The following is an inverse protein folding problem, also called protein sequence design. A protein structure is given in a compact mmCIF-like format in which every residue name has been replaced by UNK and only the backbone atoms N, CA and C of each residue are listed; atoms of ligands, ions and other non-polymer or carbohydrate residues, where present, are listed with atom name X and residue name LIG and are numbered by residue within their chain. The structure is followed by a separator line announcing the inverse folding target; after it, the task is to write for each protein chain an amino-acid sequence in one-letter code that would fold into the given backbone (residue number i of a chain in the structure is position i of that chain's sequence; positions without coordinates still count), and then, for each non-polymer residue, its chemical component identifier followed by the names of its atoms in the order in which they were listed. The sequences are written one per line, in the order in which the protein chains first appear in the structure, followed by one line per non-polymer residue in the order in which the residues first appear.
data_IF_415408332183
#
_entry.id   IF_415408332183
#
_cell.length_a   1.000
_cell.length_b   1.000
_cell.length_c   1.000
_cell.angle_alpha   90.00
_cell.angle_beta   90.00
_cell.angle_gamma   90.00
#
_symmetry.space_group_name_H-M   'P 1'
#
loop_
_entity.id
_entity.type
_entity.pdbx_description
1 polymer ?
#
# COMPACT_ATOMS: atom_id res chain seq x y z
N UNK A 1 -27.75 11.67 -7.95
CA UNK A 1 -26.58 12.41 -8.64
C UNK A 1 -25.24 11.30 -7.93
N UNK A 2 -25.64 10.41 -7.70
CA UNK A 2 -24.93 9.35 -6.61
C UNK A 2 -24.15 8.20 -7.05
N UNK A 3 -24.44 7.76 -8.15
CA UNK A 3 -24.02 6.45 -8.94
C UNK A 3 -23.00 7.16 -9.74
N UNK A 4 -22.62 8.13 -10.11
CA UNK A 4 -21.81 8.72 -10.74
C UNK A 4 -20.19 8.71 -10.20
N UNK A 5 -20.68 9.18 -8.80
CA UNK A 5 -19.14 9.31 -7.83
C UNK A 5 -18.99 8.25 -7.87
N UNK A 6 -19.82 7.31 -7.48
CA UNK A 6 -19.16 5.80 -7.20
C UNK A 6 -18.47 5.52 -8.57
N UNK A 7 -18.65 5.40 -9.45
CA UNK A 7 -17.93 5.33 -10.77
C UNK A 7 -16.10 5.57 -10.28
N UNK A 8 -16.28 7.20 -9.95
CA UNK A 8 -14.93 7.12 -9.78
C UNK A 8 -14.07 6.94 -8.76
N UNK A 9 -14.79 6.33 -7.70
CA UNK A 9 -14.32 5.63 -6.44
C UNK A 9 -13.66 4.34 -7.37
N UNK A 10 -14.06 3.53 -8.58
CA UNK A 10 -13.75 2.34 -8.74
C UNK A 10 -12.17 2.29 -9.57
N UNK A 11 -11.49 1.27 -9.93
CA UNK A 11 -10.67 1.07 -10.82
C UNK A 11 -9.97 2.02 -12.25
N UNK A 12 -11.27 1.34 -12.94
CA UNK A 12 -11.57 2.22 -14.30
C UNK A 12 -11.34 3.63 -13.72
N UNK A 13 -12.69 4.25 -12.99
CA UNK A 13 -12.98 5.63 -13.01
C UNK A 13 -11.33 6.58 -12.78
N UNK A 14 -10.94 5.82 -11.34
CA UNK A 14 -9.48 6.82 -10.73
C UNK A 14 -8.51 6.63 -12.29
N UNK A 15 -8.57 5.57 -12.80
CA UNK A 15 -7.36 5.78 -13.85
C UNK A 15 -7.95 6.98 -15.01
N UNK A 16 -9.03 6.64 -15.09
CA UNK A 16 -10.14 7.31 -15.97
C UNK A 16 -10.00 9.27 -15.78
N UNK A 17 -9.72 9.50 -14.49
CA UNK A 17 -9.44 10.61 -13.96
C UNK A 17 -8.20 11.38 -13.76
N UNK A 18 -7.03 10.61 -13.74
CA UNK A 18 -5.65 10.44 -14.16
C UNK A 18 -5.20 10.68 -15.76
N UNK A 19 -6.17 10.97 -16.72
CA UNK A 19 -5.76 11.08 -17.81
C UNK A 19 -5.47 9.97 -18.81
N UNK A 20 -5.75 8.71 -17.98
CA UNK A 20 -5.10 7.25 -19.16
C UNK A 20 -6.33 7.56 -19.90
N UNK A 21 -6.56 6.99 -20.97
CA UNK A 21 -7.28 6.99 -22.29
C UNK A 21 -7.74 5.93 -22.33
N UNK A 22 -7.12 4.70 -21.82
CA UNK A 22 -7.17 3.21 -22.54
C UNK A 22 -7.86 2.70 -20.74
N UNK A 23 -8.73 3.17 -20.66
CA UNK A 23 -10.12 2.20 -19.41
C UNK A 23 -11.31 2.70 -19.62
N UNK A 24 -12.19 1.73 -19.39
CA UNK A 24 -13.50 1.77 -19.33
C UNK A 24 -14.47 2.95 -19.33
N UNK A 25 -14.77 3.44 -19.90
CA UNK A 25 -15.57 4.71 -19.23
C UNK A 25 -17.50 4.33 -19.10
N UNK A 26 -18.30 5.33 -18.83
CA UNK A 26 -19.50 5.14 -18.43
C UNK A 26 -20.21 4.45 -19.65
N UNK A 27 -19.88 5.14 -21.25
CA UNK A 27 -20.20 4.22 -22.25
C UNK A 27 -19.91 3.09 -22.56
N UNK A 28 -18.91 2.56 -22.29
CA UNK A 28 -18.01 1.59 -22.47
C UNK A 28 -19.21 0.17 -21.90
N UNK A 29 -19.64 0.60 -20.97
CA UNK A 29 -20.36 -0.13 -19.79
C UNK A 29 -21.99 -0.26 -20.25
N UNK A 30 -22.05 0.83 -20.41
CA UNK A 30 -24.07 1.05 -20.46
C UNK A 30 -24.54 1.33 -22.29
N UNK A 31 -23.53 1.51 -23.46
CA UNK A 31 -23.82 2.03 -24.40
C UNK A 31 -23.83 3.63 -24.37
N UNK A 32 -23.72 4.36 -26.36
CA UNK A 32 -24.00 5.53 -26.00
C UNK A 32 -25.34 6.22 -26.28
N UNK A 33 -25.92 5.54 -26.92
CA UNK A 33 -27.73 5.80 -27.22
C UNK A 33 -28.36 4.89 -27.36
N UNK A 34 -28.31 3.46 -26.15
CA UNK A 34 -28.82 1.87 -26.35
C UNK A 34 -28.90 1.61 -24.79
N UNK A 35 -28.88 2.65 -23.88
CA UNK A 35 -28.88 2.95 -22.39
C UNK A 35 -30.02 2.08 -22.04
N UNK A 36 -29.68 1.26 -21.53
CA UNK A 36 -31.00 0.03 -20.98
C UNK A 36 -30.73 0.03 -19.67
N UNK A 37 -31.88 0.09 -18.92
CA UNK A 37 -31.64 -0.84 -17.37
C UNK A 37 -31.43 -1.91 -17.36
N UNK A 38 -30.64 -2.39 -16.22
CA UNK A 38 -29.79 -3.75 -15.81
C UNK A 38 -30.87 -4.63 -16.10
N UNK A 39 -32.16 -4.32 -15.65
CA UNK A 39 -33.46 -5.21 -15.74
C UNK A 39 -33.59 -6.12 -17.16
N UNK A 40 -33.39 -5.08 -18.12
CA UNK A 40 -34.10 -5.31 -19.00
C UNK A 40 -32.52 -6.46 -20.02
N UNK A 41 -33.38 -7.69 -20.77
CA UNK A 41 -32.81 -8.07 -21.25
C UNK A 41 -31.34 -7.92 -22.62
N UNK A 42 -31.64 -6.83 -22.99
CA UNK A 42 -31.39 -6.16 -24.07
C UNK A 42 -30.03 -5.21 -23.28
N UNK A 43 -30.07 -5.25 -22.24
CA UNK A 43 -29.33 -3.91 -21.81
C UNK A 43 -27.97 -4.85 -21.70
N UNK A 44 -26.60 -3.85 -22.27
CA UNK A 44 -25.39 -4.78 -22.39
C UNK A 44 -24.89 -5.11 -20.68
N UNK A 45 -25.84 -4.41 -19.92
CA UNK A 45 -25.46 -4.99 -18.27
C UNK A 45 -26.02 -5.63 -17.69
N UNK A 46 -27.07 -6.34 -19.00
CA UNK A 46 -27.97 -7.50 -18.00
C UNK A 46 -27.30 -8.99 -17.73
N UNK A 47 -27.96 -9.49 -17.01
CA UNK A 47 -27.28 -11.03 -16.44
C UNK A 47 -26.65 -11.86 -17.70
N UNK A 48 -27.21 -11.53 -18.88
CA UNK A 48 -26.71 -12.39 -20.00
C UNK A 48 -25.57 -12.11 -20.61
N UNK A 49 -25.69 -10.54 -20.88
CA UNK A 49 -24.80 -9.78 -21.71
C UNK A 49 -23.75 -8.40 -20.90
N UNK A 50 -23.09 -9.08 -19.37
CA UNK A 50 -22.66 -8.36 -18.67
C UNK A 50 -21.15 -8.96 -18.77
N UNK A 51 -20.80 -10.48 -18.64
CA UNK A 51 -20.12 -10.98 -19.19
C UNK A 51 -18.96 -10.43 -20.38
N UNK A 52 -19.78 -10.77 -21.55
CA UNK A 52 -19.62 -9.98 -22.88
C UNK A 52 -18.81 -8.74 -23.07
N UNK A 53 -19.76 -7.54 -22.16
CA UNK A 53 -19.16 -6.23 -21.86
C UNK A 53 -17.69 -6.10 -21.22
N UNK A 54 -17.73 -7.06 -19.83
CA UNK A 54 -16.13 -6.90 -19.45
C UNK A 54 -15.42 -7.80 -20.33
N UNK A 55 -15.71 -8.73 -21.34
CA UNK A 55 -14.66 -9.52 -22.28
C UNK A 55 -14.24 -8.32 -23.65
N UNK A 56 -15.17 -7.36 -23.64
CA UNK A 56 -13.92 -6.87 -24.52
C UNK A 56 -12.86 -5.90 -24.26
N UNK A 57 -12.47 -5.79 -23.02
CA UNK A 57 -11.06 -5.80 -22.66
C UNK A 57 -10.56 -6.70 -21.54
N UNK A 58 -11.49 -7.74 -21.30
CA UNK A 58 -10.68 -9.22 -20.17
C UNK A 58 -11.28 -10.01 -20.91
N UNK A 59 -10.54 -10.59 -21.98
CA UNK A 59 -11.17 -11.85 -22.76
C UNK A 59 -11.19 -12.99 -22.07
N UNK A 60 -9.77 -13.27 -21.11
CA UNK A 60 -10.44 -14.20 -20.04
C UNK A 60 -11.25 -14.42 -18.77
N UNK A 61 -12.05 -13.30 -18.82
CA UNK A 61 -13.06 -13.14 -17.81
C UNK A 61 -14.00 -14.01 -17.98
N UNK A 62 -14.58 -14.41 -17.07
CA UNK A 62 -15.36 -15.56 -15.61
C UNK A 62 -16.94 -15.05 -15.54
N UNK A 63 -17.73 -15.41 -15.16
CA UNK A 63 -19.31 -15.58 -15.17
C UNK A 63 -19.20 -14.86 -13.37
N UNK A 64 -18.02 -15.44 -12.49
CA UNK A 64 -17.83 -14.74 -11.33
C UNK A 64 -17.07 -13.84 -11.03
N UNK A 65 -16.05 -13.42 -12.30
CA UNK A 65 -15.60 -11.78 -12.41
C UNK A 65 -16.49 -10.63 -12.83
N UNK A 66 -17.11 -11.19 -13.38
CA UNK A 66 -18.15 -10.17 -14.25
C UNK A 66 -19.41 -9.68 -13.30
N UNK A 67 -19.57 -10.91 -12.16
CA UNK A 67 -20.63 -10.58 -11.11
C UNK A 67 -20.31 -9.47 -9.68
N UNK A 68 -19.30 -8.97 -9.65
CA UNK A 68 -18.41 -7.84 -9.21
C UNK A 68 -19.50 -6.44 -9.13
N UNK A 69 -19.63 -6.29 -8.33
CA UNK A 69 -21.01 -5.00 -8.24
C UNK A 69 -20.09 -3.81 -8.75
N UNK A 70 -19.53 -3.22 -9.77
CA UNK A 70 -18.53 -2.08 -10.49
C UNK A 70 -18.31 -0.98 -9.83
N UNK A 71 -19.66 -0.44 -8.88
CA UNK A 71 -19.90 0.64 -8.67
C UNK A 71 -20.34 0.52 -7.10
N UNK A 72 -19.66 -0.92 -6.45
CA UNK A 72 -20.68 -0.62 -4.74
C UNK A 72 -19.13 -0.10 -4.40
N UNK A 73 -19.47 1.02 -3.35
CA UNK A 73 -18.68 1.54 -2.45
C UNK A 73 -18.57 0.81 -1.08
N UNK A 74 -17.78 1.36 -0.65
CA UNK A 74 -17.67 0.78 0.99
C UNK A 74 -18.03 2.48 1.51
N UNK A 75 -18.65 3.45 1.12
CA UNK A 75 -18.77 4.52 2.18
C UNK A 75 -20.03 5.04 2.26
N UNK A 76 -21.40 3.71 1.87
CA UNK A 76 -22.35 3.74 2.52
C UNK A 76 -22.96 2.52 3.12
N UNK A 77 -23.20 2.42 4.39
CA UNK A 77 -23.14 1.37 4.91
C UNK A 77 -24.22 1.01 5.39
N UNK A 78 -25.63 1.70 4.28
CA UNK A 78 -26.66 1.19 4.51
C UNK A 78 -27.19 0.23 3.37
N UNK A 79 -26.74 0.73 2.18
CA UNK A 79 -26.55 0.09 1.10
C UNK A 79 -25.19 -1.59 0.76
N UNK A 80 -24.56 -1.36 1.41
CA UNK A 80 -23.18 -2.41 1.10
C UNK A 80 -22.46 -2.37 3.08
N UNK A 81 -23.18 -3.05 3.68
CA UNK A 81 -22.65 -2.97 5.34
C UNK A 81 -21.66 -3.87 5.61
N UNK A 82 -21.84 -5.10 4.97
CA UNK A 82 -20.56 -6.22 4.85
C UNK A 82 -19.57 -5.28 4.45
N UNK A 83 -19.35 -4.97 3.36
CA UNK A 83 -18.32 -4.06 2.24
C UNK A 83 -17.72 -2.53 3.49
N UNK A 84 -18.84 -2.34 4.33
CA UNK A 84 -18.35 -0.79 5.07
C UNK A 84 -17.09 -1.53 6.24
N UNK A 85 -17.99 -2.56 7.10
CA UNK A 85 -16.94 -2.92 7.95
C UNK A 85 -15.52 -4.15 7.58
N UNK A 86 -15.99 -4.51 6.69
CA UNK A 86 -14.53 -5.13 6.15
C UNK A 86 -13.77 -3.98 5.68
N UNK A 87 -13.95 -3.27 5.09
CA UNK A 87 -12.86 -2.48 4.74
C UNK A 87 -12.59 -1.81 5.88
N UNK A 88 -13.35 -0.76 7.05
CA UNK A 88 -12.81 -0.34 8.27
C UNK A 88 -12.10 -1.04 8.80
N UNK A 89 -12.55 -2.28 9.57
CA UNK A 89 -11.78 -3.33 10.17
C UNK A 89 -10.46 -3.94 9.76
N UNK A 90 -10.29 -4.28 8.50
CA UNK A 90 -8.98 -4.19 7.98
C UNK A 90 -8.18 -2.65 7.49
N UNK A 91 -8.84 -1.69 7.42
CA UNK A 91 -8.18 -0.56 7.71
C UNK A 91 -7.37 -0.35 9.15
N UNK A 92 -8.43 -0.89 10.22
CA UNK A 92 -8.24 -0.44 11.43
C UNK A 92 -6.85 -1.10 12.04
N UNK A 93 -6.62 -2.66 11.49
CA UNK A 93 -5.84 -3.20 11.48
C UNK A 93 -4.35 -2.98 11.35
N UNK A 94 -4.53 -2.47 9.84
CA UNK A 94 -3.39 -1.41 8.81
C UNK A 94 -2.73 -0.72 9.75
N UNK A 95 -3.80 0.63 10.00
CA UNK A 95 -3.29 1.39 10.63
C UNK A 95 -2.91 1.21 12.32
N UNK A 96 -3.44 0.15 13.13
CA UNK A 96 -3.02 -0.41 14.35
C UNK A 96 -1.78 -0.73 14.11
N UNK A 97 -1.09 -1.86 13.28
CA UNK A 97 0.00 -2.68 13.23
C UNK A 97 0.90 -1.50 12.38
N UNK A 98 1.52 -0.70 12.43
CA UNK A 98 2.00 0.34 11.94
C UNK A 98 2.23 1.57 13.51
N UNK A 99 1.77 1.46 13.70
CA UNK A 99 1.69 2.54 15.12
C UNK A 99 1.84 1.38 15.81
N UNK A 100 1.94 0.50 15.88
CA UNK A 100 2.49 -0.47 17.29
C UNK A 100 3.99 -0.59 16.89
N UNK A 101 4.05 -1.18 15.55
CA UNK A 101 5.92 -0.95 15.35
C UNK A 101 6.31 0.36 15.17
N UNK A 102 6.07 1.28 14.88
CA UNK A 102 6.14 2.68 14.66
C UNK A 102 6.82 3.01 16.02
N UNK A 103 6.15 2.54 17.06
CA UNK A 103 5.97 3.25 18.43
C UNK A 103 7.28 2.13 18.86
N UNK A 104 7.22 1.23 18.81
CA UNK A 104 8.27 0.22 19.15
C UNK A 104 9.66 0.26 18.64
N UNK A 105 9.63 0.65 17.44
CA UNK A 105 10.71 1.23 16.89
C UNK A 105 10.91 2.63 17.23
N UNK A 106 10.39 3.25 17.48
CA UNK A 106 10.90 4.63 17.85
C UNK A 106 11.37 4.71 19.51
N UNK A 107 10.46 4.01 19.98
CA UNK A 107 10.96 3.62 21.72
C UNK A 107 12.56 2.94 21.58
N UNK A 108 12.55 2.19 20.61
CA UNK A 108 14.01 1.43 21.02
C UNK A 108 14.87 2.10 20.01
N UNK A 109 14.82 3.64 19.15
CA UNK A 109 15.72 4.23 18.36
C UNK A 109 16.68 4.86 19.86
N UNK A 110 16.45 5.59 20.18
CA UNK A 110 17.47 6.15 21.30
C UNK A 110 18.30 5.75 21.72
N UNK A 111 17.81 4.17 22.26
CA UNK A 111 18.81 3.45 22.82
C UNK A 111 20.00 2.53 22.20
N UNK A 112 19.21 2.64 20.39
CA UNK A 112 20.08 2.05 19.91
C UNK A 112 21.32 2.86 19.22
N UNK A 113 21.02 4.05 19.26
CA UNK A 113 21.92 5.35 18.85
C UNK A 113 22.94 5.30 20.14
N UNK A 114 22.35 5.34 21.60
CA UNK A 114 23.38 5.62 22.67
C UNK A 114 24.23 4.41 22.59
N UNK A 115 24.37 3.20 22.66
CA UNK A 115 25.15 1.76 22.40
C UNK A 115 26.29 2.29 20.69
N UNK A 116 25.76 2.35 19.61
CA UNK A 116 26.47 3.08 18.89
C UNK A 116 27.57 4.66 19.32
N UNK A 117 27.27 5.20 20.34
CA UNK A 117 27.94 6.21 20.39
C UNK A 117 29.06 5.60 22.02
N UNK A 118 28.34 4.85 22.49
CA UNK A 118 29.32 4.08 23.69
C UNK A 118 30.31 3.32 23.09
N UNK A 119 30.05 2.51 21.74
CA UNK A 119 30.59 1.41 20.79
C UNK A 119 31.97 2.42 20.57
N UNK A 120 31.28 3.45 19.70
CA UNK A 120 32.33 4.59 19.34
C UNK A 120 33.47 4.83 20.54
N UNK A 121 32.99 5.44 21.44
CA UNK A 121 34.18 5.58 22.84
C UNK A 121 35.04 5.16 23.13
N UNK A 122 34.48 3.36 23.49
CA UNK A 122 35.57 2.23 23.52
C UNK A 122 36.47 2.14 22.83
N UNK A 123 36.26 2.16 21.07
CA UNK A 123 37.20 1.82 20.21
C UNK A 123 38.46 3.18 20.33
N UNK A 124 37.78 4.19 20.64
CA UNK A 124 38.86 5.41 20.49
C UNK A 124 39.37 5.40 21.80
N UNK A 125 39.21 4.92 22.64
CA UNK A 125 39.46 4.89 24.13
C UNK A 125 40.63 2.86 24.30
N UNK A 126 40.22 2.39 23.44
CA UNK A 126 41.31 0.77 23.21
C UNK A 126 42.36 1.39 22.27
N UNK A 127 41.87 2.22 21.02
CA UNK A 127 43.25 2.54 20.32
C UNK A 127 44.33 3.61 21.10
N UNK A 128 43.99 4.48 21.98
CA UNK A 128 44.66 5.34 22.67
C UNK A 128 45.54 4.15 23.64
N UNK A 129 44.99 2.82 24.41
CA UNK A 129 45.77 2.42 24.61
C UNK A 129 46.52 1.69 24.27
N UNK A 130 46.60 1.23 23.23
CA UNK A 130 47.44 0.38 21.94
C UNK A 130 48.46 1.38 21.71
N UNK A 131 48.09 2.43 21.48
CA UNK A 131 49.48 3.74 21.25
C UNK A 131 50.17 3.71 22.51
N UNK A 132 50.00 4.21 23.39
CA UNK A 132 50.10 4.27 24.41
C UNK A 132 51.02 3.15 25.19
N UNK A 133 50.98 1.87 24.69
CA UNK A 133 51.53 0.47 25.17
C UNK A 133 52.75 0.58 24.17
N UNK A 134 52.33 0.69 22.88
CA UNK A 134 53.12 0.82 21.94
C UNK A 134 54.91 1.68 22.39
N UNK A 135 54.22 2.76 22.79
CA UNK A 135 55.24 4.18 23.08
C UNK A 135 56.19 3.84 24.32
N UNK A 136 55.56 2.88 25.16
CA UNK A 136 56.19 2.50 26.46
C UNK A 136 57.24 1.41 26.16
N UNK A 137 56.16 0.64 25.27
CA UNK A 137 57.43 -0.46 24.39
C UNK A 137 58.30 0.27 23.57
N UNK A 138 58.13 1.05 22.99
CA UNK A 138 59.43 1.62 22.36
C UNK A 138 60.36 2.63 23.00
N UNK A 139 60.25 2.99 24.49
CA UNK A 139 60.74 3.60 25.05
C UNK A 139 61.89 2.90 25.80
N UNK A 140 61.20 2.02 26.05
CA UNK A 140 61.83 0.46 26.79
C UNK A 140 62.78 -0.04 26.07
N UNK A 141 62.68 -0.31 24.53
CA UNK A 141 64.04 -0.14 24.05
C UNK A 141 64.86 0.28 23.65
N UNK A 142 64.82 1.49 23.19
CA UNK A 142 65.54 2.48 23.73
C UNK A 142 66.61 2.62 24.97
N UNK A 143 65.45 2.23 25.63
CA UNK A 143 66.62 2.37 27.18
C UNK A 143 67.46 0.65 27.40
N UNK A 144 66.99 0.25 26.61
CA UNK A 144 67.65 -1.63 26.46
C UNK A 144 68.97 -1.35 25.86
N UNK A 145 69.02 -0.49 24.48
CA UNK A 145 70.23 -0.54 23.44
C UNK A 145 71.03 1.03 23.88
N UNK A 146 70.64 1.54 25.14
CA UNK A 146 72.09 2.51 25.32
C UNK A 146 72.90 2.69 26.31
#
# INVERSE_FOLDING_TARGET
VEIAKTYFDTYHGKVSQLGYTKTAKCYDCHGSHDILAISNPESHLSRKNVLKTCQKCHEGATKKFAGYLTHATHHDPQKYPILFWTFWGMTGLLVGTFILAGIHTLLWLPRSLQWKRELAKRLKDKEKLIDETKRQENENEDELDA
#
